data_IF_491018644534
#
_entry.id   IF_491018644534
#
_cell.length_a   1.000
_cell.length_b   1.000
_cell.length_c   1.000
_cell.angle_alpha   90.00
_cell.angle_beta   90.00
_cell.angle_gamma   90.00
#
_symmetry.space_group_name_H-M   'P 1'
#
loop_
_entity.id
_entity.type
_entity.pdbx_description
1 polymer ?
#
# COMPACT_ATOMS: atom_id res chain seq x y z
N UNK A 1 -14.98 0.31 11.52
CA UNK A 1 -14.84 -0.08 10.27
C UNK A 1 -13.66 -0.72 10.04
N UNK A 2 -13.44 -2.03 9.59
CA UNK A 2 -12.67 -3.14 10.16
C UNK A 2 -11.58 -3.34 8.43
N UNK A 3 -10.74 -4.03 8.32
CA UNK A 3 -9.61 -3.92 7.26
C UNK A 3 -10.80 -4.97 6.34
N UNK A 4 -11.95 -5.91 6.63
CA UNK A 4 -12.21 -7.02 6.12
C UNK A 4 -13.28 -5.59 5.58
N UNK A 5 -13.68 -4.70 6.16
CA UNK A 5 -14.87 -3.98 5.52
C UNK A 5 -14.37 -3.19 4.59
N UNK A 6 -12.71 -2.62 4.43
CA UNK A 6 -12.43 -1.78 3.13
C UNK A 6 -11.67 -2.56 2.32
N UNK A 7 -11.83 -3.65 2.21
CA UNK A 7 -11.24 -4.70 1.24
C UNK A 7 -12.69 -4.72 0.44
N UNK A 8 -13.95 -5.24 1.18
CA UNK A 8 -15.09 -5.04 0.50
C UNK A 8 -15.82 -4.05 -0.55
N UNK A 9 -15.60 -2.86 0.48
CA UNK A 9 -15.60 -1.79 -0.01
C UNK A 9 -14.88 -1.21 -1.49
N UNK A 10 -13.64 -1.43 -1.64
CA UNK A 10 -12.91 -1.29 -2.36
C UNK A 10 -12.84 -2.27 -3.10
N UNK A 11 -13.65 -3.72 -3.02
CA UNK A 11 -13.41 -4.46 -4.13
C UNK A 11 -15.07 -3.97 -5.31
N UNK A 12 -16.23 -3.59 -4.52
CA UNK A 12 -16.72 -3.04 -4.64
C UNK A 12 -16.94 -1.70 -6.01
N UNK A 13 -16.14 -0.85 -5.53
CA UNK A 13 -15.83 0.05 -6.22
C UNK A 13 -15.03 -0.49 -7.58
N UNK A 14 -14.43 -1.18 -7.23
CA UNK A 14 -13.30 -2.19 -8.36
C UNK A 14 -14.72 -2.71 -9.62
N UNK A 15 -15.23 -3.27 -8.89
CA UNK A 15 -16.27 -4.25 -9.79
C UNK A 15 -17.30 -3.15 -10.58
N UNK A 16 -17.53 -1.98 -10.29
CA UNK A 16 -18.26 -0.94 -10.62
C UNK A 16 -17.24 -0.49 -12.33
N UNK A 17 -16.33 -0.52 -12.24
CA UNK A 17 -15.66 -0.15 -12.92
C UNK A 17 -14.82 -1.05 -13.76
N UNK A 18 -15.19 -2.32 -13.63
CA UNK A 18 -14.56 -3.27 -14.13
C UNK A 18 -12.90 -3.65 -13.77
N UNK A 19 -12.54 -3.21 -12.73
CA UNK A 19 -11.07 -2.86 -12.31
C UNK A 19 -10.68 -4.19 -11.64
N UNK A 20 -11.89 -4.78 -10.96
CA UNK A 20 -11.29 -6.42 -10.86
C UNK A 20 -11.05 -7.26 -12.01
N UNK A 21 -11.26 -6.94 -13.37
CA UNK A 21 -10.65 -8.08 -14.16
C UNK A 21 -8.66 -7.73 -14.42
N UNK A 22 -8.42 -6.57 -13.86
CA UNK A 22 -7.33 -6.09 -14.08
C UNK A 22 -5.97 -7.32 -14.27
N UNK A 23 -5.41 -7.61 -14.85
CA UNK A 23 -4.30 -8.99 -14.24
C UNK A 23 -3.18 -7.99 -13.24
N UNK A 24 -3.43 -9.48 -12.16
CA UNK A 24 -2.58 -9.44 -11.13
C UNK A 24 -1.19 -8.69 -11.30
N UNK A 25 -0.69 -8.78 -12.55
CA UNK A 25 0.86 -7.81 -12.47
C UNK A 25 0.55 -6.46 -12.82
N UNK A 26 -0.36 -6.18 -13.01
CA UNK A 26 -0.55 -4.54 -13.73
C UNK A 26 -1.13 -4.30 -12.53
N UNK A 27 -1.82 -4.56 -11.41
CA UNK A 27 -1.84 -3.90 -10.34
C UNK A 27 -0.28 -4.00 -9.62
N UNK A 28 0.08 -4.84 -9.17
CA UNK A 28 1.43 -5.48 -8.49
C UNK A 28 2.38 -4.18 -9.14
N UNK A 29 2.62 -4.20 -10.57
CA UNK A 29 3.36 -2.89 -10.88
C UNK A 29 3.23 -1.65 -10.22
N UNK A 30 1.80 -1.35 -10.45
CA UNK A 30 1.22 0.10 -10.35
C UNK A 30 1.43 0.06 -8.88
N UNK A 31 0.88 -1.16 -7.57
CA UNK A 31 1.52 -0.72 -6.05
C UNK A 31 2.91 -0.58 -5.73
N UNK A 32 3.88 -1.01 -7.08
CA UNK A 32 5.49 -1.01 -7.19
C UNK A 32 5.65 0.48 -6.94
N UNK A 33 4.73 1.04 -8.22
CA UNK A 33 4.93 2.24 -8.40
C UNK A 33 4.66 3.80 -7.80
N UNK A 34 3.73 3.03 -6.45
CA UNK A 34 3.74 4.64 -6.05
C UNK A 34 4.21 3.72 -4.45
N UNK A 35 4.39 2.86 -4.30
CA UNK A 35 5.36 2.88 -2.95
C UNK A 35 6.57 3.43 -3.55
N UNK A 36 7.32 3.70 -4.88
CA UNK A 36 8.69 4.27 -4.99
C UNK A 36 7.95 5.62 -5.01
N UNK A 37 6.84 6.41 -4.76
CA UNK A 37 7.02 7.48 -4.98
C UNK A 37 6.85 7.85 -3.38
N UNK A 38 6.36 6.80 -2.24
CA UNK A 38 6.91 6.99 -1.16
C UNK A 38 8.19 6.88 -0.53
N UNK A 39 9.13 5.83 -1.49
CA UNK A 39 9.97 5.94 -0.96
C UNK A 39 11.29 7.51 -1.48
N UNK A 40 11.05 7.39 -2.34
CA UNK A 40 11.22 9.14 -3.14
C UNK A 40 11.13 10.49 -1.98
N UNK A 41 9.38 10.18 -1.92
CA UNK A 41 9.40 11.29 -0.57
C UNK A 41 10.49 11.34 0.46
N UNK A 42 10.51 9.84 1.23
CA UNK A 42 11.74 9.55 2.26
C UNK A 42 12.72 10.29 1.75
N UNK A 43 13.66 9.87 0.82
CA UNK A 43 15.02 10.12 0.32
C UNK A 43 15.26 11.76 -0.14
N UNK A 44 13.85 12.42 -0.14
CA UNK A 44 14.13 14.10 -0.53
C UNK A 44 14.09 14.34 1.06
N UNK A 45 13.24 13.87 2.29
CA UNK A 45 13.08 14.43 3.64
C UNK A 45 14.44 14.16 4.29
N UNK A 46 14.81 13.10 3.95
CA UNK A 46 16.44 12.90 4.75
C UNK A 46 17.42 13.28 4.12
N UNK A 47 17.42 14.03 2.99
CA UNK A 47 18.58 15.09 2.34
C UNK A 47 19.43 13.40 1.53
N UNK A 48 18.93 12.31 0.77
CA UNK A 48 19.49 11.70 0.32
C UNK A 48 19.49 11.78 -1.22
N UNK A 49 18.51 12.33 -1.53
CA UNK A 49 18.07 12.89 -3.25
C UNK A 49 18.18 14.64 -2.92
N UNK A 50 18.05 15.51 -4.04
CA UNK A 50 18.01 16.36 -4.30
C UNK A 50 17.61 16.56 -5.71
N UNK A 51 16.97 18.00 -6.16
CA UNK A 51 16.09 18.53 -7.17
C UNK A 51 16.88 18.54 -8.38
N UNK A 52 17.21 18.85 -9.46
CA UNK A 52 18.26 19.21 -10.14
C UNK A 52 18.45 20.58 -9.73
N UNK A 53 18.32 21.49 -9.06
CA UNK A 53 18.67 21.90 -8.46
C UNK A 53 19.81 22.80 -7.64
N UNK A 54 19.69 21.02 -6.38
CA UNK A 54 20.94 21.01 -5.69
C UNK A 54 19.83 20.72 -4.30
N UNK A 55 18.24 21.16 -4.46
CA UNK A 55 18.13 21.38 -3.00
C UNK A 55 16.94 20.76 -3.00
N UNK A 56 16.34 19.90 -1.53
CA UNK A 56 15.29 18.99 -0.99
C UNK A 56 14.12 19.41 -1.63
N UNK A 57 13.12 18.96 -2.06
CA UNK A 57 11.90 19.27 -2.55
C UNK A 57 11.04 19.25 -1.39
N UNK A 58 10.17 20.86 -1.50
CA UNK A 58 9.51 20.59 -0.23
C UNK A 58 8.23 19.74 -0.36
N UNK A 59 7.91 18.53 0.45
CA UNK A 59 6.98 17.66 -0.06
C UNK A 59 5.80 18.12 1.29
N UNK A 60 4.74 18.05 1.10
CA UNK A 60 3.78 18.23 1.77
C UNK A 60 3.02 16.91 2.47
N UNK A 61 3.00 16.75 3.38
CA UNK A 61 2.07 15.89 4.70
C UNK A 61 1.24 15.33 3.92
N UNK A 62 0.10 16.24 3.31
CA UNK A 62 -0.92 16.12 2.60
C UNK A 62 -0.85 15.08 1.31
N UNK A 63 0.11 15.25 0.64
CA UNK A 63 0.49 14.92 -0.38
C UNK A 63 1.09 13.18 0.13
N UNK A 64 1.95 12.91 1.42
CA UNK A 64 2.51 11.91 1.82
C UNK A 64 1.21 10.67 1.64
N UNK A 65 0.38 11.15 2.63
CA UNK A 65 -1.31 10.95 3.54
C UNK A 65 -1.84 10.24 1.80
N UNK A 66 -1.84 10.75 1.04
CA UNK A 66 -2.57 10.58 -0.25
C UNK A 66 -1.38 9.10 -0.99
N UNK A 67 -0.38 9.12 -0.80
CA UNK A 67 0.02 7.87 -1.27
C UNK A 67 0.13 7.00 -0.50
N UNK A 68 0.23 6.97 0.72
CA UNK A 68 -0.01 5.87 1.68
C UNK A 68 -1.38 5.38 1.28
N UNK A 69 -2.72 6.45 1.11
CA UNK A 69 -3.99 5.69 0.81
C UNK A 69 -3.66 5.29 -0.79
N UNK A 70 -3.24 5.69 -1.61
CA UNK A 70 -2.89 4.89 -2.68
C UNK A 70 -2.50 3.65 -3.23
N UNK A 71 -1.39 3.38 -1.78
CA UNK A 71 -0.89 2.35 -1.60
C UNK A 71 -1.36 1.49 -1.35
N UNK A 72 -2.23 1.69 -0.34
CA UNK A 72 -3.22 0.58 0.59
C UNK A 72 -4.47 0.18 -0.69
N UNK A 73 -4.95 1.40 -1.20
CA UNK A 73 -6.33 0.63 -1.91
C UNK A 73 -5.66 -0.55 -2.98
N UNK A 74 -4.37 -0.17 -3.47
CA UNK A 74 -3.82 -0.96 -5.09
C UNK A 74 -3.46 -2.50 -3.74
N UNK A 75 -3.10 -2.58 -3.01
CA UNK A 75 -3.14 -3.16 -1.88
C UNK A 75 -3.91 -4.43 -1.59
N UNK A 76 -5.40 -3.54 -1.17
CA UNK A 76 -6.21 -4.48 -1.20
C UNK A 76 -6.67 -5.03 -2.58
N UNK A 77 -6.59 -4.38 -3.30
CA UNK A 77 -6.78 -4.40 -4.98
C UNK A 77 -6.63 -6.11 -5.20
N UNK A 78 -4.93 -5.84 -4.78
CA UNK A 78 -4.84 -7.53 -5.26
C UNK A 78 -4.45 -8.30 -4.17
N UNK A 79 -5.48 -8.14 -3.25
CA UNK A 79 -5.43 -9.00 -2.01
C UNK A 79 -6.79 -9.76 -2.73
N UNK A 80 -7.64 -8.93 -3.01
CA UNK A 80 -9.00 -8.92 -3.24
C UNK A 80 -8.89 -9.97 -5.00
N UNK A 81 -7.97 -10.07 -5.55
CA UNK A 81 -7.83 -10.50 -6.58
C UNK A 81 -7.41 -12.20 -6.85
N UNK A 82 -6.73 -12.04 -5.75
CA UNK A 82 -6.76 -13.68 -5.02
C UNK A 82 -8.03 -14.28 -4.19
N UNK A 83 -8.73 -13.45 -4.06
CA UNK A 83 -9.59 -13.87 -2.46
C UNK A 83 -8.70 -13.94 -1.17
N UNK A 84 -8.06 -13.18 -1.13
CA UNK A 84 -7.36 -13.60 0.12
C UNK A 84 -8.06 -12.37 1.37
N UNK A 85 -8.53 -12.79 2.23
CA UNK A 85 -9.23 -12.24 3.35
C UNK A 85 -7.52 -11.75 4.75
N UNK A 86 -7.41 -10.54 4.23
CA UNK A 86 -6.31 -9.95 4.92
C UNK A 86 -6.38 -9.65 6.26
N UNK A 87 -7.84 -9.47 6.87
CA UNK A 87 -7.72 -9.35 8.53
C UNK A 87 -7.45 -10.83 8.74
N UNK A 88 -7.87 -11.84 8.39
CA UNK A 88 -7.42 -13.60 8.63
C UNK A 88 -6.24 -13.10 8.68
N UNK A 89 -5.43 -12.89 7.79
CA UNK A 89 -3.84 -13.70 7.39
C UNK A 89 -3.28 -13.01 8.48
N UNK A 90 -3.41 -11.69 8.75
CA UNK A 90 -2.84 -11.01 9.09
C UNK A 90 -2.95 -11.43 10.63
N UNK A 91 -4.15 -12.03 11.11
CA UNK A 91 -3.86 -12.46 12.94
C UNK A 91 -3.17 -13.82 12.55
N UNK A 92 -3.10 -14.14 12.09
CA UNK A 92 -2.49 -15.53 12.26
C UNK A 92 -0.80 -15.20 11.98
N UNK A 93 -0.60 -14.31 10.88
CA UNK A 93 0.62 -13.99 10.96
C UNK A 93 1.64 -13.26 12.09
N UNK A 94 0.65 -12.46 12.85
CA UNK A 94 1.04 -11.75 14.03
C UNK A 94 0.99 -12.98 15.24
N UNK A 95 0.15 -14.19 15.11
CA UNK A 95 0.49 -14.96 16.14
C UNK A 95 1.67 -16.01 16.02
N UNK A 96 1.85 -15.95 14.64
CA UNK A 96 3.26 -16.62 14.66
C UNK A 96 4.58 -15.79 14.76
N UNK A 97 4.39 -14.66 14.08
CA UNK A 97 5.48 -13.46 15.04
C UNK A 97 5.35 -13.31 16.45
N UNK A 98 4.78 -13.62 17.24
CA UNK A 98 4.57 -13.39 18.72
C UNK A 98 5.24 -14.57 18.77
N UNK A 99 5.00 -15.63 18.89
CA UNK A 99 5.95 -17.10 18.90
C UNK A 99 7.40 -16.91 18.64
N UNK A 100 7.63 -16.28 17.32
CA UNK A 100 8.60 -16.72 16.60
C UNK A 100 9.82 -15.94 17.83
N UNK A 101 9.08 -14.44 17.49
CA UNK A 101 9.98 -13.01 18.50
C UNK A 101 9.38 -13.01 19.54
N UNK A 102 9.46 -13.79 20.74
CA UNK A 102 8.83 -13.70 22.40
C UNK A 102 9.96 -13.09 23.21
N UNK A 103 9.38 -11.78 23.96
CA UNK A 103 10.12 -11.64 24.45
C UNK A 103 10.92 -12.50 25.60
N UNK A 104 12.18 -12.33 26.20
CA UNK A 104 12.81 -12.85 27.03
C UNK A 104 12.53 -12.68 28.68
#
# INVERSE_FOLDING_TARGET
MSLKDLQQQKLEFDKERSWDKFRASNIFVHLIEELGEIGRHICYEEGYKKDSSGQTPNISHEELKREFAQVLMLFLQLANHYSLDLEEVFKKEMEIAKERFKKS
#
